data_IF_692843134605
#
_entry.id   IF_692843134605
#
_cell.length_a   1.000
_cell.length_b   1.000
_cell.length_c   1.000
_cell.angle_alpha   90.00
_cell.angle_beta   90.00
_cell.angle_gamma   90.00
#
_symmetry.space_group_name_H-M   'P 1'
#
loop_
_entity.id
_entity.type
_entity.pdbx_description
1 polymer ?
#
# COMPACT_ATOMS: atom_id res chain seq x y z
N UNK A 1 11.49 21.19 7.40
CA UNK A 1 10.62 22.06 6.57
C UNK A 1 9.60 20.84 5.97
N UNK A 2 8.74 20.40 7.07
CA UNK A 2 7.69 19.58 6.09
C UNK A 2 6.84 19.59 5.65
N UNK A 3 6.68 19.50 4.30
CA UNK A 3 6.06 20.07 3.03
C UNK A 3 4.65 19.24 2.93
N UNK A 4 3.55 19.29 3.25
CA UNK A 4 2.55 18.73 3.08
C UNK A 4 1.74 18.43 1.94
N UNK A 5 1.54 17.34 1.56
CA UNK A 5 1.20 16.80 0.50
C UNK A 5 -0.03 15.88 0.97
N UNK A 6 -1.10 15.39 -0.19
CA UNK A 6 -2.12 14.07 0.19
C UNK A 6 -2.07 13.62 -0.85
N UNK A 7 -1.86 12.25 -0.63
CA UNK A 7 -2.41 11.17 -1.92
C UNK A 7 -3.49 11.46 -2.42
N UNK A 8 -3.97 11.52 -3.39
CA UNK A 8 -5.44 12.17 -3.42
C UNK A 8 -5.91 10.93 -4.74
N UNK A 9 -6.93 10.11 -4.49
CA UNK A 9 -7.67 9.63 -5.25
C UNK A 9 -9.16 10.06 -6.21
N UNK A 10 -9.06 11.25 -6.04
CA UNK A 10 -10.31 12.00 -6.61
C UNK A 10 -11.16 11.94 -8.14
N UNK A 11 -9.96 11.11 -8.83
CA UNK A 11 -10.87 10.98 -10.35
C UNK A 11 -12.48 9.87 -10.00
N UNK A 12 -11.93 8.98 -8.90
CA UNK A 12 -12.55 8.16 -8.66
C UNK A 12 -13.19 7.44 -7.68
N UNK A 13 -14.24 6.72 -7.22
CA UNK A 13 -14.27 6.36 -6.04
C UNK A 13 -13.45 5.00 -5.92
N UNK A 14 -12.22 5.22 -4.45
CA UNK A 14 -11.02 4.20 -3.98
C UNK A 14 -12.13 2.79 -4.82
N UNK A 15 -11.33 2.28 -5.32
CA UNK A 15 -12.15 0.40 -6.14
C UNK A 15 -12.50 -0.40 -4.64
N UNK A 16 -13.19 -0.56 -4.83
CA UNK A 16 -14.31 -1.28 -3.57
C UNK A 16 -12.76 -2.60 -2.89
N UNK A 17 -11.97 -3.22 -3.22
CA UNK A 17 -11.22 -3.76 -2.87
C UNK A 17 -9.71 -3.00 -2.08
N UNK A 18 -9.84 -1.38 -2.59
CA UNK A 18 -9.02 -1.11 -1.62
C UNK A 18 -9.57 -0.58 -0.35
N UNK A 19 -8.58 -0.82 0.81
CA UNK A 19 -9.27 -0.43 2.18
C UNK A 19 -8.17 0.83 2.68
N UNK A 20 -8.59 2.02 2.94
CA UNK A 20 -7.28 2.80 3.26
C UNK A 20 -7.73 2.45 5.20
N UNK A 21 -6.27 2.12 5.80
CA UNK A 21 -5.99 1.80 7.22
C UNK A 21 -5.54 3.09 7.76
N UNK A 22 -6.28 3.34 8.98
CA UNK A 22 -5.92 5.05 10.00
C UNK A 22 -4.25 4.44 10.57
N UNK A 23 -3.67 5.44 10.24
CA UNK A 23 -2.23 5.71 10.92
C UNK A 23 -2.23 6.11 12.28
N UNK A 24 -2.67 5.62 13.35
CA UNK A 24 -3.25 6.38 14.36
C UNK A 24 -2.02 6.10 15.68
N UNK A 25 -1.59 6.90 16.45
CA UNK A 25 -0.58 7.15 17.73
C UNK A 25 -0.62 7.96 18.68
N UNK A 26 -0.60 7.90 19.83
CA UNK A 26 -0.67 8.25 21.60
C UNK A 26 -1.99 7.77 22.16
N UNK A 27 -2.88 7.86 23.57
CA UNK A 27 -3.45 7.88 23.67
C UNK A 27 -4.83 7.39 23.17
N UNK A 28 -5.19 6.59 23.55
CA UNK A 28 -6.65 5.90 22.72
C UNK A 28 -6.65 5.32 21.42
N UNK A 29 -5.49 5.82 20.75
CA UNK A 29 -5.52 5.14 19.61
C UNK A 29 -5.72 3.19 19.22
N UNK A 30 -5.63 2.28 20.30
CA UNK A 30 -5.83 1.39 20.45
C UNK A 30 -6.97 0.96 19.77
N UNK A 31 -8.07 1.72 20.80
CA UNK A 31 -9.70 1.67 21.06
C UNK A 31 -10.19 2.28 19.42
N UNK A 32 -9.62 3.59 18.74
CA UNK A 32 -9.75 4.17 17.77
C UNK A 32 -9.52 2.82 16.82
N UNK A 33 -8.54 2.20 16.73
CA UNK A 33 -8.18 0.96 15.45
C UNK A 33 -9.11 0.29 15.73
N UNK A 34 -9.10 -0.22 16.79
CA UNK A 34 -10.31 -1.60 17.10
C UNK A 34 -12.25 -1.19 16.83
N UNK A 35 -12.69 0.15 17.20
CA UNK A 35 -13.18 0.45 16.69
C UNK A 35 -13.83 0.61 15.09
N UNK A 36 -12.56 1.63 14.46
CA UNK A 36 -12.72 1.26 13.19
C UNK A 36 -12.17 0.07 12.32
N UNK A 37 -11.87 -0.46 12.97
CA UNK A 37 -11.51 -2.06 12.24
C UNK A 37 -12.98 -2.99 11.95
N UNK A 38 -13.38 -3.03 13.26
CA UNK A 38 -14.74 -3.40 12.89
C UNK A 38 -15.98 -2.82 12.45
N UNK A 39 -16.20 -1.45 12.33
CA UNK A 39 -17.04 -0.86 11.77
C UNK A 39 -16.58 -0.97 10.29
N UNK A 40 -15.34 -1.26 9.76
CA UNK A 40 -15.09 -1.34 8.21
C UNK A 40 -15.22 -2.57 7.66
N UNK A 41 -15.02 -3.52 9.09
CA UNK A 41 -15.36 -5.07 8.40
C UNK A 41 -16.96 -5.24 8.49
N UNK A 42 -17.77 -4.77 9.03
CA UNK A 42 -18.81 -5.11 9.01
C UNK A 42 -19.53 -4.08 7.27
N UNK A 43 -19.02 -3.05 7.23
CA UNK A 43 -19.38 -2.15 5.97
C UNK A 43 -19.16 -2.67 4.54
N UNK A 44 -17.64 -3.32 4.73
CA UNK A 44 -17.35 -4.37 3.26
C UNK A 44 -18.23 -5.45 3.28
N UNK A 45 -18.47 -6.19 4.68
CA UNK A 45 -19.26 -7.68 4.21
C UNK A 45 -20.62 -6.95 3.71
N UNK A 46 -21.46 -6.29 4.46
CA UNK A 46 -22.73 -5.81 3.83
C UNK A 46 -22.72 -5.19 2.51
N UNK A 47 -21.69 -4.60 2.27
CA UNK A 47 -21.36 -4.09 0.93
C UNK A 47 -21.14 -4.89 -0.41
N UNK A 48 -20.34 -6.51 -0.50
CA UNK A 48 -19.48 -7.23 -1.04
C UNK A 48 -19.87 -8.71 -0.96
N UNK A 49 -20.30 -9.14 0.28
CA UNK A 49 -20.47 -10.76 0.94
C UNK A 49 -21.63 -11.14 -0.14
N UNK A 50 -22.64 -10.54 -0.64
CA UNK A 50 -23.77 -11.23 -1.74
C UNK A 50 -24.76 -11.99 -1.08
N UNK A 51 -24.51 -12.01 0.60
CA UNK A 51 -25.19 -12.93 1.30
C UNK A 51 -25.57 -12.58 2.67
N UNK A 52 -25.91 -13.71 3.08
CA UNK A 52 -26.11 -13.02 4.81
C UNK A 52 -24.32 -13.04 5.49
N UNK A 53 -24.87 -11.91 6.34
CA UNK A 53 -23.59 -11.67 7.56
C UNK A 53 -23.10 -12.39 8.41
N UNK A 54 -21.95 -13.38 7.77
CA UNK A 54 -20.91 -14.45 8.68
C UNK A 54 -20.48 -14.04 9.72
N UNK A 55 -21.42 -13.80 10.93
CA UNK A 55 -20.28 -13.42 12.50
C UNK A 55 -18.70 -13.50 12.60
N UNK A 56 -18.26 -14.65 12.36
CA UNK A 56 -17.19 -15.33 12.31
C UNK A 56 -16.33 -14.76 11.13
N UNK A 57 -16.76 -14.50 10.10
CA UNK A 57 -15.55 -14.18 8.85
C UNK A 57 -15.57 -12.65 9.26
N UNK A 58 -16.51 -11.59 9.69
CA UNK A 58 -16.64 -10.33 10.19
C UNK A 58 -15.65 -10.24 11.23
N UNK A 59 -15.60 -10.76 12.20
CA UNK A 59 -14.28 -10.72 13.11
C UNK A 59 -13.08 -11.09 12.77
N UNK A 60 -13.13 -12.03 12.17
CA UNK A 60 -11.53 -12.36 11.08
C UNK A 60 -10.96 -10.98 10.90
N UNK A 61 -12.08 -10.56 9.77
CA UNK A 61 -11.72 -9.43 8.98
C UNK A 61 -11.16 -8.06 9.85
N UNK A 62 -12.06 -7.81 10.70
CA UNK A 62 -11.59 -6.94 11.91
C UNK A 62 -10.65 -6.94 12.41
N UNK A 63 -9.82 -8.36 13.00
CA UNK A 63 -8.61 -8.88 13.71
C UNK A 63 -7.65 -8.51 12.20
N UNK A 64 -8.10 -9.01 11.10
CA UNK A 64 -6.39 -8.61 9.80
C UNK A 64 -6.17 -7.07 10.10
N UNK A 65 -7.31 -6.44 9.70
CA UNK A 65 -7.47 -4.65 9.56
C UNK A 65 -6.96 -4.10 10.78
N UNK A 66 -7.21 -4.64 12.07
CA UNK A 66 -6.72 -4.30 13.31
C UNK A 66 -5.06 -4.41 13.22
N UNK A 67 -4.82 -5.50 12.92
CA UNK A 67 -3.50 -6.08 13.16
C UNK A 67 -2.32 -5.28 12.29
N UNK A 68 -2.65 -5.45 10.87
CA UNK A 68 -2.27 -4.10 9.97
C UNK A 68 -2.21 -3.01 10.30
N UNK A 69 -3.37 -2.42 10.51
CA UNK A 69 -3.12 -0.61 11.19
C UNK A 69 -2.36 -0.53 11.93
N UNK A 70 -1.96 -1.94 13.29
CA UNK A 70 -1.37 -1.45 14.37
C UNK A 70 -0.01 -1.96 14.36
N UNK A 71 0.45 -2.63 13.16
CA UNK A 71 1.77 -3.65 13.58
C UNK A 71 2.51 -2.97 12.63
N UNK A 72 2.29 -2.46 11.38
CA UNK A 72 3.13 -2.17 10.28
C UNK A 72 3.74 -0.41 10.29
N UNK A 73 2.74 0.60 10.88
CA UNK A 73 2.88 1.69 11.48
C UNK A 73 4.59 1.92 12.21
N UNK A 74 4.52 0.68 13.29
CA UNK A 74 5.75 0.62 14.22
C UNK A 74 6.52 0.10 13.83
N UNK A 75 7.09 -0.21 12.45
CA UNK A 75 7.93 -1.04 11.95
C UNK A 75 8.73 -0.29 11.00
N UNK A 76 7.58 -0.10 9.82
CA UNK A 76 8.01 0.99 8.69
C UNK A 76 7.50 2.04 8.26
N UNK A 77 8.28 3.27 8.25
CA UNK A 77 8.16 4.67 7.96
C UNK A 77 7.48 4.55 6.90
N UNK A 78 6.20 5.45 7.17
CA UNK A 78 5.05 5.26 5.91
C UNK A 78 3.98 6.24 6.22
N UNK A 79 3.69 7.32 4.91
CA UNK A 79 2.87 7.97 5.06
C UNK A 79 1.40 7.88 4.96
N UNK A 80 0.62 6.62 4.35
CA UNK A 80 -0.34 5.93 4.07
C UNK A 80 -0.02 4.78 4.02
N UNK A 81 -1.42 4.00 4.33
CA UNK A 81 -1.69 1.98 4.68
C UNK A 81 -2.69 1.97 4.10
N UNK A 82 -2.32 1.08 3.02
CA UNK A 82 -3.83 0.40 2.10
C UNK A 82 -3.91 -1.30 2.27
N UNK A 83 -5.09 -1.55 2.25
CA UNK A 83 -5.18 -3.37 2.40
C UNK A 83 -5.99 -3.31 1.05
N UNK A 84 -5.37 -4.31 0.08
CA UNK A 84 -5.85 -5.32 -1.24
C UNK A 84 -6.44 -5.89 -0.57
N UNK A 85 -7.66 -5.89 -0.57
CA UNK A 85 -8.85 -7.07 -0.41
C UNK A 85 -9.89 -7.79 -0.96
N UNK A 86 -9.58 -8.17 -2.58
CA UNK A 86 -10.75 -8.66 -3.50
C UNK A 86 -11.79 -9.68 -3.06
N UNK A 87 -11.16 -10.53 -2.05
CA UNK A 87 -12.18 -11.34 -1.60
C UNK A 87 -12.15 -11.24 0.19
N UNK A 88 -12.75 -11.46 0.33
CA UNK A 88 -13.22 -10.95 2.54
C UNK A 88 -13.12 -12.23 2.99
N UNK A 89 -12.59 -12.99 2.62
CA UNK A 89 -12.38 -14.65 3.30
C UNK A 89 -10.51 -15.17 3.31
N UNK A 90 -9.96 -13.76 2.22
CA UNK A 90 -8.82 -14.17 2.22
C UNK A 90 -7.56 -12.92 3.36
N UNK A 91 -6.52 -13.36 3.83
CA UNK A 91 -5.91 -12.33 4.45
C UNK A 91 -5.96 -10.94 3.21
N UNK A 92 -5.53 -9.62 3.91
CA UNK A 92 -5.55 -8.50 3.10
C UNK A 92 -3.81 -8.22 2.55
N UNK A 93 -3.80 -7.92 1.60
CA UNK A 93 -2.73 -7.60 1.02
C UNK A 93 -2.22 -6.40 1.78
N UNK A 94 -1.07 -6.08 2.50
CA UNK A 94 -1.01 -4.44 2.99
C UNK A 94 -0.05 -3.70 1.97
N UNK A 95 -0.55 -2.54 1.60
CA UNK A 95 0.67 -1.61 0.74
C UNK A 95 0.80 -0.64 1.72
N UNK A 96 2.32 -0.12 2.18
CA UNK A 96 2.39 0.72 2.44
C UNK A 96 3.29 1.97 1.40
N UNK A 97 2.68 3.43 1.52
CA UNK A 97 3.34 4.37 1.18
C UNK A 97 4.42 5.26 1.52
N UNK A 98 5.38 5.65 1.05
CA UNK A 98 6.23 6.37 1.31
C UNK A 98 6.70 7.54 0.16
N UNK A 99 6.88 8.64 1.12
CA UNK A 99 7.29 10.07 0.23
C UNK A 99 7.60 11.02 1.16
N UNK A 100 8.81 11.31 0.31
CA UNK A 100 9.90 12.70 0.81
C UNK A 100 10.40 13.54 -0.07
N UNK A 101 11.23 14.35 0.00
CA UNK A 101 11.46 15.37 -0.68
C UNK A 101 12.18 14.58 -1.37
N UNK A 102 12.43 15.15 -2.86
CA UNK A 102 13.34 14.42 -4.18
C UNK A 102 15.05 14.53 -3.90
N UNK A 103 15.85 14.39 -4.07
CA UNK A 103 17.40 14.42 -3.38
C UNK A 103 17.96 13.81 -4.52
N UNK A 104 18.98 14.23 -4.96
CA UNK A 104 20.16 13.63 -5.35
C UNK A 104 19.29 12.95 -7.34
N UNK A 105 20.33 12.41 -7.89
CA UNK A 105 20.27 11.74 -9.18
C UNK A 105 19.34 10.98 -9.59
N UNK A 106 18.20 10.62 -10.67
CA UNK A 106 16.89 10.01 -10.67
C UNK A 106 17.14 9.14 -10.41
N UNK A 107 18.18 8.41 -11.59
CA UNK A 107 18.50 6.55 -11.33
C UNK A 107 18.74 6.02 -9.88
N UNK A 108 19.56 6.08 -9.54
CA UNK A 108 19.56 5.38 -8.23
C UNK A 108 18.92 5.61 -7.22
N UNK A 109 18.29 7.05 -7.15
CA UNK A 109 16.96 7.36 -6.27
C UNK A 109 16.11 5.42 -6.73
N UNK A 110 15.58 5.87 -7.74
CA UNK A 110 14.15 4.75 -8.09
C UNK A 110 15.21 3.13 -8.21
N UNK A 111 16.77 2.71 -8.51
CA UNK A 111 16.47 2.11 -7.86
C UNK A 111 16.46 1.33 -6.71
N UNK A 112 16.66 2.55 -5.55
CA UNK A 112 16.63 2.29 -4.11
C UNK A 112 15.05 1.94 -3.72
N UNK A 113 14.37 2.90 -4.47
CA UNK A 113 12.71 2.83 -4.07
C UNK A 113 12.11 1.48 -4.32
N UNK A 114 12.60 1.35 -5.63
CA UNK A 114 11.88 -0.04 -6.25
C UNK A 114 13.04 -2.08 -5.64
N UNK A 115 14.10 -1.24 -4.72
CA UNK A 115 14.75 -2.24 -4.01
C UNK A 115 15.94 -3.49 -5.19
N UNK A 116 16.06 -2.51 -6.42
CA UNK A 116 17.22 -3.06 -7.00
C UNK A 116 18.02 -3.76 -6.50
N UNK A 117 19.30 -3.52 -5.63
CA UNK A 117 19.93 -3.95 -5.12
C UNK A 117 19.77 -4.19 -3.91
N UNK A 118 18.60 -4.50 -2.97
CA UNK A 118 18.47 -4.72 -1.64
C UNK A 118 18.96 -6.72 -1.46
N UNK A 119 19.57 -6.60 -0.47
CA UNK A 119 20.70 -8.29 -0.09
C UNK A 119 19.48 -8.97 0.10
N UNK A 120 19.91 -10.46 -0.19
CA UNK A 120 18.35 -11.38 -0.06
C UNK A 120 17.45 -11.70 -1.62
N UNK A 121 17.74 -11.25 -2.59
CA UNK A 121 17.26 -11.69 -3.76
C UNK A 121 17.37 -13.04 -3.56
N UNK A 122 16.53 -13.72 -3.88
CA UNK A 122 16.55 -15.23 -4.53
C UNK A 122 16.73 -15.47 -5.90
N UNK A 123 16.42 -14.81 -7.05
CA UNK A 123 16.89 -14.27 -8.56
C UNK A 123 17.21 -12.66 -8.44
N UNK A 124 17.44 -12.25 -9.59
CA UNK A 124 17.24 -10.68 -10.16
C UNK A 124 15.87 -10.22 -10.37
N UNK A 125 15.31 -9.03 -9.34
CA UNK A 125 14.63 -8.49 -9.84
C UNK A 125 13.72 -7.62 -10.78
N UNK A 126 12.98 -8.79 -11.33
CA UNK A 126 12.09 -8.29 -12.50
C UNK A 126 11.46 -6.50 -12.62
N UNK A 127 12.53 -5.60 -13.22
CA UNK A 127 12.44 -4.17 -13.55
C UNK A 127 11.98 -4.21 -14.49
N UNK A 128 10.96 -3.35 -14.64
CA UNK A 128 9.88 -2.70 -16.21
C UNK A 128 10.25 -1.14 -15.67
N UNK A 129 9.72 -0.11 -16.54
CA UNK A 129 9.31 0.88 -16.83
C UNK A 129 8.27 1.14 -16.46
N UNK A 130 7.58 1.85 -15.74
CA UNK A 130 6.18 2.07 -15.07
C UNK A 130 5.98 3.72 -15.24
N UNK A 131 5.57 4.33 -16.22
CA UNK A 131 4.89 5.79 -16.68
C UNK A 131 3.44 5.26 -16.32
N UNK A 132 3.17 6.68 -15.46
CA UNK A 132 1.77 7.27 -15.35
C UNK A 132 1.34 8.81 -15.55
N UNK A 133 -0.03 8.57 -16.01
CA UNK A 133 -0.42 9.96 -16.33
C UNK A 133 0.09 10.82 -15.45
N UNK A 134 -0.74 10.73 -14.00
CA UNK A 134 -0.67 11.59 -13.25
C UNK A 134 1.16 11.70 -12.13
N UNK A 135 1.78 10.74 -12.01
CA UNK A 135 3.15 10.24 -11.28
C UNK A 135 4.22 10.96 -12.07
N UNK A 136 4.44 10.46 -13.91
CA UNK A 136 5.23 10.69 -14.74
C UNK A 136 5.79 9.47 -14.60
N UNK A 137 6.93 9.42 -15.36
CA UNK A 137 8.10 8.11 -14.93
C UNK A 137 8.54 7.60 -13.77
N UNK A 138 8.46 5.94 -13.64
CA UNK A 138 8.70 5.50 -12.91
C UNK A 138 9.25 3.90 -12.81
N UNK A 139 9.52 3.55 -11.85
CA UNK A 139 10.14 1.82 -12.45
C UNK A 139 8.74 0.70 -11.15
N UNK A 140 8.84 0.06 -11.89
CA UNK A 140 7.71 -1.20 -10.66
C UNK A 140 8.95 -2.70 -10.71
N UNK A 141 9.34 -2.99 -9.85
CA UNK A 141 9.99 -4.18 -9.46
C UNK A 141 9.25 -5.40 -8.78
N UNK A 142 9.37 -6.32 -9.48
CA UNK A 142 8.60 -7.89 -8.37
C UNK A 142 10.00 -8.33 -7.77
N UNK A 143 10.24 -8.67 -6.60
CA UNK A 143 11.64 -9.00 -6.31
C UNK A 143 10.86 -10.45 -5.23
N UNK A 144 11.94 -11.51 -5.30
CA UNK A 144 11.75 -12.96 -4.83
C UNK A 144 12.49 -12.77 -3.82
N UNK A 145 12.82 -13.28 -2.81
CA UNK A 145 13.52 -12.73 -1.25
C UNK A 145 13.39 -13.51 -0.31
N UNK A 146 14.29 -14.48 0.55
CA UNK A 146 13.93 -14.85 1.75
C UNK A 146 14.28 -13.63 2.68
N UNK A 147 13.29 -13.43 3.75
CA UNK A 147 13.74 -12.44 4.76
C UNK A 147 15.14 -12.81 5.45
N UNK A 148 15.79 -11.75 6.17
CA UNK A 148 16.86 -12.18 7.06
C UNK A 148 16.75 -12.86 8.48
N UNK A 149 16.39 -14.32 8.36
CA UNK A 149 16.58 -15.16 9.85
C UNK A 149 15.10 -15.95 9.47
N UNK A 150 14.52 -15.98 8.14
CA UNK A 150 13.50 -16.55 7.88
C UNK A 150 13.70 -17.53 7.14
N UNK A 151 13.06 -18.71 6.98
CA UNK A 151 13.30 -20.00 6.18
C UNK A 151 12.05 -19.73 5.04
N UNK A 152 10.92 -19.03 4.78
CA UNK A 152 10.13 -18.83 4.05
C UNK A 152 10.19 -18.38 2.70
N UNK A 153 10.41 -18.22 1.95
CA UNK A 153 10.06 -17.26 0.11
C UNK A 153 9.17 -16.16 -0.12
N UNK A 154 9.67 -14.79 -0.23
CA UNK A 154 8.84 -14.06 -0.39
C UNK A 154 8.93 -13.33 -1.43
N UNK A 155 7.66 -12.99 -1.70
CA UNK A 155 7.68 -11.60 -2.92
C UNK A 155 7.08 -10.20 -2.32
N UNK A 156 8.01 -9.43 -2.97
CA UNK A 156 7.67 -8.07 -2.81
C UNK A 156 7.36 -7.05 -4.33
N UNK A 157 6.29 -6.27 -4.26
CA UNK A 157 5.76 -5.36 -5.30
C UNK A 157 6.18 -4.04 -5.35
N UNK A 158 7.42 -3.09 -5.88
CA UNK A 158 7.85 -2.14 -5.55
C UNK A 158 7.70 -1.39 -6.38
N UNK A 159 6.68 -0.32 -6.06
CA UNK A 159 6.99 0.88 -7.06
C UNK A 159 7.46 2.54 -7.05
N UNK A 160 8.34 2.95 -7.79
CA UNK A 160 9.28 4.18 -7.61
C UNK A 160 8.58 5.39 -8.63
N UNK A 161 8.43 5.97 -8.12
CA UNK A 161 8.39 7.80 -9.09
C UNK A 161 8.98 8.78 -8.32
N UNK A 162 9.37 9.73 -9.52
CA UNK A 162 9.93 10.88 -9.15
C UNK A 162 8.56 12.14 -9.29
N UNK A 163 7.98 12.25 -8.74
CA UNK A 163 7.11 13.15 -9.24
C UNK A 163 7.31 14.88 -8.90
N UNK A 164 8.47 14.78 -9.90
CA UNK A 164 8.90 16.64 -10.42
C UNK A 164 7.93 17.69 -10.05
N UNK A 165 6.62 17.72 -10.31
CA UNK A 165 5.83 18.60 -10.22
C UNK A 165 5.73 19.16 -9.11
N UNK A 166 5.86 18.01 -7.90
CA UNK A 166 5.78 18.53 -6.30
C UNK A 166 7.32 17.88 -5.69
N UNK A 167 8.13 17.41 -6.74
CA UNK A 167 9.72 17.63 -6.04
C UNK A 167 10.30 16.72 -4.64
N UNK A 168 8.73 16.04 -4.73
CA UNK A 168 8.98 14.05 -4.05
C UNK A 168 9.16 13.25 -4.55
N UNK A 169 9.98 12.17 -4.05
CA UNK A 169 10.31 10.69 -4.08
C UNK A 169 8.70 10.38 -3.58
N UNK A 170 8.34 8.99 -4.46
CA UNK A 170 7.19 8.57 -3.88
C UNK A 170 7.53 6.97 -4.01
N UNK A 171 7.09 6.04 -3.13
CA UNK A 171 7.27 4.49 -3.04
C UNK A 171 5.45 4.21 -3.02
N UNK A 172 5.38 2.77 -3.45
CA UNK A 172 4.12 2.19 -3.11
C UNK A 172 4.75 0.66 -2.84
N UNK A 173 4.67 -0.32 -1.94
CA UNK A 173 5.32 -1.33 -1.89
C UNK A 173 4.46 -2.48 -0.92
N UNK A 174 4.15 -3.21 -0.96
CA UNK A 174 3.74 -4.96 -1.11
C UNK A 174 4.80 -5.74 -0.41
N UNK A 175 4.67 -6.54 0.51
CA UNK A 175 5.13 -7.69 0.67
C UNK A 175 4.77 -8.83 1.05
N UNK A 176 4.44 -9.64 0.86
CA UNK A 176 3.77 -11.29 0.76
C UNK A 176 4.29 -12.55 0.90
N UNK A 177 4.24 -13.52 1.68
CA UNK A 177 4.56 -15.03 1.26
C UNK A 177 3.45 -15.61 1.20
N UNK A 178 2.35 -15.34 0.77
CA UNK A 178 1.70 -15.71 -0.85
C UNK A 178 1.99 -15.13 -1.79
N UNK A 179 3.30 -15.94 -2.28
CA UNK A 179 3.38 -15.65 -3.92
C UNK A 179 2.38 -15.39 -4.95
N UNK A 180 1.52 -16.94 -4.53
CA UNK A 180 0.36 -17.29 -5.86
C UNK A 180 -0.62 -16.13 -5.52
N UNK A 181 -0.66 -15.46 -4.77
CA UNK A 181 -2.10 -14.52 -4.42
C UNK A 181 -1.29 -13.02 -5.03
N UNK A 182 -0.42 -12.84 -4.82
CA UNK A 182 0.23 -11.48 -4.84
C UNK A 182 0.68 -11.69 -6.40
N UNK A 183 0.83 -12.40 -6.91
CA UNK A 183 1.53 -12.69 -8.24
C UNK A 183 -0.06 -12.45 -9.45
N UNK A 184 -1.13 -13.11 -8.84
CA UNK A 184 -2.30 -13.27 -9.02
C UNK A 184 -2.62 -12.05 -9.50
N UNK A 185 -2.28 -11.01 -8.47
CA UNK A 185 -3.18 -9.87 -8.60
C UNK A 185 -2.38 -8.25 -8.86
N UNK A 186 -1.24 -8.91 -9.84
CA UNK A 186 -0.38 -7.57 -10.01
C UNK A 186 -0.79 -6.79 -10.77
N UNK A 187 -1.86 -7.35 -11.17
CA UNK A 187 -2.34 -6.40 -12.82
C UNK A 187 -3.69 -4.98 -11.88
N UNK A 188 -3.87 -5.93 -10.67
CA UNK A 188 -4.68 -4.78 -9.86
C UNK A 188 -4.28 -3.73 -8.95
N UNK A 189 -2.62 -4.12 -8.67
CA UNK A 189 -1.47 -3.28 -8.46
C UNK A 189 -1.57 -2.18 -9.59
N UNK A 190 -1.16 -2.50 -10.28
CA UNK A 190 -0.82 -1.69 -11.10
C UNK A 190 -2.05 -0.87 -11.46
N UNK A 191 -2.76 -1.14 -11.63
CA UNK A 191 -4.35 -0.39 -11.73
C UNK A 191 -4.86 0.61 -10.84
N UNK A 192 -3.90 0.45 -9.81
CA UNK A 192 -4.07 1.26 -8.73
C UNK A 192 -3.16 2.18 -8.09
N UNK A 193 -1.98 1.67 -8.96
CA UNK A 193 -1.05 2.41 -8.67
C UNK A 193 -0.70 3.32 -10.48
N UNK A 194 -1.63 3.41 -11.09
CA UNK A 194 -1.71 4.29 -12.05
C UNK A 194 -2.91 5.40 -12.14
N UNK A 195 -3.66 5.08 -10.89
CA UNK A 195 -5.03 6.14 -10.50
C UNK A 195 -4.54 7.30 -9.47
N UNK A 196 -3.06 6.59 -8.90
CA UNK A 196 -2.91 7.52 -7.75
C UNK A 196 -2.55 8.99 -8.39
N UNK A 197 -2.84 9.84 -7.76
CA UNK A 197 -2.47 11.37 -7.58
C UNK A 197 -1.68 12.23 -6.51
N UNK A 198 -0.63 12.76 -6.69
CA UNK A 198 -0.39 13.75 -5.45
C UNK A 198 -0.89 15.04 -5.88
N UNK A 199 -1.56 15.74 -4.86
CA UNK A 199 -2.35 17.08 -4.33
C UNK A 199 -1.39 18.06 -3.15
N UNK A 200 -1.44 19.17 -4.00
CA UNK A 200 -1.29 20.03 -2.59
C UNK A 200 -2.42 20.12 -1.71
N UNK A 201 -2.44 20.22 -0.52
CA UNK A 201 -3.84 20.28 0.68
C UNK A 201 -4.11 21.76 0.69
N UNK A 202 -4.10 22.67 0.25
CA UNK A 202 -4.70 23.66 -0.21
C UNK A 202 -5.71 23.49 -2.11
N UNK A 203 -5.33 22.12 -2.28
CA UNK A 203 -5.90 21.87 -3.62
C UNK A 203 -7.50 20.59 -3.73
N UNK A 204 -7.31 20.81 -2.07
CA UNK A 204 -8.59 19.53 -1.28
C UNK A 204 -9.57 20.16 -1.48
N UNK A 205 -10.46 20.32 -2.75
CA UNK A 205 -12.49 21.22 -2.21
C UNK A 205 -12.81 20.09 -1.61
N UNK A 206 -13.17 20.33 -0.56
CA UNK A 206 -13.88 19.08 0.45
C UNK A 206 -15.01 19.71 0.25
N UNK A 207 -16.23 19.18 -0.43
CA UNK A 207 -17.60 19.68 -1.04
C UNK A 207 -18.54 18.83 -0.22
#
# INVERSE_FOLDING_TARGET
MSIAYALDFTDGKLPDEWIPLPIVEGRGADRQRRKWAKKCAELHWDLHSGGPRDKAQVKELARWLEGISEQFPQKIPMQYLFAYLPDLRREPLPFFFYAARSEGPVAPLLDTLVQRNQPGAAQDPQIVDFTTDNLGKGLRSIRHFVPKGAEALCMSVNYGWRVDTYGIDLSMRTVSDDLGWAAANIDAFDAFARSLKVVHPSEIVID
#
